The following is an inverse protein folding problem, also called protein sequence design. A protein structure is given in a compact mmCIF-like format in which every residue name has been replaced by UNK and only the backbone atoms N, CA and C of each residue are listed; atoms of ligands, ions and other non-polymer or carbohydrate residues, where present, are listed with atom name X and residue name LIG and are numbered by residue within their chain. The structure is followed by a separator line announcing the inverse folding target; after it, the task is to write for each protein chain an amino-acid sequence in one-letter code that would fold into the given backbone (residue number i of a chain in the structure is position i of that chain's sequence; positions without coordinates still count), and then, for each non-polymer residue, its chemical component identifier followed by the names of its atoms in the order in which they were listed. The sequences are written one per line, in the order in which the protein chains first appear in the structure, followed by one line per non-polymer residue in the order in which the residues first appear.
data_IF_614596299398
#
_entry.id   IF_614596299398
#
_cell.length_a   1.000
_cell.length_b   1.000
_cell.length_c   1.000
_cell.angle_alpha   90.00
_cell.angle_beta   90.00
_cell.angle_gamma   90.00
#
_symmetry.space_group_name_H-M   'P 1'
#
loop_
_entity.id
_entity.type
_entity.pdbx_description
1 polymer ?
#
# COMPACT_ATOMS: atom_id res chain seq x y z
N UNK A 1 0.65 -5.86 16.80
CA UNK A 1 0.74 -6.08 15.48
C UNK A 1 -0.92 -6.26 14.44
N UNK A 2 -1.04 -5.39 13.48
CA UNK A 2 -2.16 -4.93 12.69
C UNK A 2 -2.29 -6.21 12.36
N UNK A 3 -3.63 -6.22 12.23
CA UNK A 3 -4.51 -7.32 10.95
C UNK A 3 -5.13 -6.60 9.60
N UNK A 4 -4.67 -7.63 8.92
CA UNK A 4 -4.63 -6.92 7.04
C UNK A 4 -6.33 -7.31 6.99
N UNK A 5 -7.36 -6.20 6.89
CA UNK A 5 -8.64 -6.10 6.30
C UNK A 5 -8.61 -5.51 5.11
N UNK A 6 -8.87 -6.13 3.59
CA UNK A 6 -9.36 -6.07 2.47
C UNK A 6 -10.94 -5.73 2.33
N UNK A 7 -10.62 -4.25 1.74
CA UNK A 7 -12.15 -3.70 1.22
C UNK A 7 -12.61 -4.66 -0.05
N UNK A 8 -13.79 -4.01 -0.45
CA UNK A 8 -14.42 -4.82 -1.57
C UNK A 8 -13.76 -3.99 -2.83
N UNK A 9 -13.37 -2.82 -2.25
CA UNK A 9 -12.66 -2.13 -3.34
C UNK A 9 -11.30 -2.35 -4.12
N UNK A 10 -10.65 -2.68 -2.68
CA UNK A 10 -9.45 -2.72 -2.96
C UNK A 10 -9.51 -4.40 -3.49
N UNK A 11 -10.21 -5.26 -3.24
CA UNK A 11 -10.41 -6.66 -4.04
C UNK A 11 -10.46 -6.45 -5.39
N UNK A 12 -11.71 -5.77 -6.00
CA UNK A 12 -11.63 -5.25 -7.31
C UNK A 12 -11.03 -4.76 -8.32
N UNK A 13 -10.19 -3.70 -7.71
CA UNK A 13 -9.00 -2.70 -8.13
C UNK A 13 -8.00 -3.55 -8.08
N UNK A 14 -7.57 -4.35 -7.39
CA UNK A 14 -6.71 -5.59 -7.76
C UNK A 14 -6.45 -6.23 -8.36
N UNK A 15 -7.37 -6.80 -8.64
CA UNK A 15 -7.68 -7.89 -9.76
C UNK A 15 -7.64 -7.25 -11.21
N UNK A 16 -7.85 -5.56 -11.11
CA UNK A 16 -8.06 -4.97 -12.39
C UNK A 16 -6.19 -4.69 -12.70
N UNK A 17 -5.54 -4.43 -11.49
CA UNK A 17 -4.37 -4.02 -11.84
C UNK A 17 -3.12 -5.19 -12.02
N UNK A 18 -2.44 -4.89 -13.56
CA UNK A 18 -1.28 -6.49 -13.21
C UNK A 18 -0.06 -5.00 -12.94
N UNK A 19 0.33 -6.32 -11.92
CA UNK A 19 1.83 -5.99 -11.25
C UNK A 19 2.88 -6.77 -11.66
N UNK A 20 3.89 -6.04 -11.75
CA UNK A 20 4.99 -7.18 -12.25
C UNK A 20 5.72 -7.82 -10.91
N UNK A 21 6.73 -8.96 -11.12
CA UNK A 21 6.86 -9.77 -9.48
C UNK A 21 7.68 -8.81 -8.58
N UNK A 22 8.35 -7.54 -9.22
CA UNK A 22 8.80 -7.00 -8.07
C UNK A 22 7.95 -5.97 -7.57
N UNK A 23 6.83 -5.46 -8.04
CA UNK A 23 5.73 -4.66 -8.10
C UNK A 23 5.11 -5.31 -6.71
N UNK A 24 4.44 -6.48 -6.68
CA UNK A 24 4.03 -7.30 -6.01
C UNK A 24 4.75 -7.32 -4.50
N UNK A 25 6.09 -7.90 -4.70
CA UNK A 25 7.12 -7.99 -3.97
C UNK A 25 7.16 -7.15 -2.41
N UNK A 26 7.48 -5.79 -3.61
CA UNK A 26 7.24 -4.06 -3.21
C UNK A 26 5.82 -4.51 -1.77
N UNK A 27 4.96 -4.68 -3.14
CA UNK A 27 3.57 -4.40 -1.56
C UNK A 27 3.70 -5.49 -0.51
N UNK A 28 3.82 -6.42 -0.72
CA UNK A 28 3.99 -7.27 0.25
C UNK A 28 4.74 -7.30 1.35
N UNK A 29 6.12 -7.27 1.01
CA UNK A 29 7.42 -6.17 2.03
C UNK A 29 6.53 -4.96 2.45
N UNK A 30 6.27 -3.93 1.94
CA UNK A 30 5.40 -2.69 1.97
C UNK A 30 4.38 -3.12 3.67
N UNK A 31 2.99 -4.19 3.29
CA UNK A 31 1.77 -4.49 3.75
C UNK A 31 2.28 -4.98 5.26
N UNK A 32 3.31 -6.04 5.03
CA UNK A 32 3.92 -6.74 6.42
C UNK A 32 4.53 -5.86 7.46
N UNK A 33 5.61 -4.94 6.81
CA UNK A 33 5.84 -3.67 7.51
C UNK A 33 4.99 -2.44 8.49
N UNK A 34 4.00 -2.38 7.74
CA UNK A 34 2.89 -1.77 8.37
C UNK A 34 2.22 -2.63 9.15
N UNK A 35 2.49 -3.88 8.81
CA UNK A 35 1.69 -5.05 10.25
C UNK A 35 2.28 -4.98 11.48
N UNK A 36 3.62 -4.50 11.45
CA UNK A 36 4.97 -4.69 12.24
C UNK A 36 4.29 -3.22 12.91
N UNK A 37 3.85 -2.13 12.97
CA UNK A 37 4.07 -1.11 13.37
C UNK A 37 5.61 -0.21 12.46
N UNK A 38 6.30 -0.80 11.54
CA UNK A 38 7.61 0.03 11.24
C UNK A 38 7.48 0.93 10.05
N UNK A 39 8.10 1.75 9.77
CA UNK A 39 8.17 2.80 9.55
C UNK A 39 8.36 2.21 7.48
N UNK A 40 8.07 2.86 6.77
CA UNK A 40 7.87 2.26 5.37
C UNK A 40 9.43 3.05 4.41
N UNK A 41 9.75 2.30 4.02
CA UNK A 41 11.05 2.71 2.95
C UNK A 41 10.67 4.72 2.31
N UNK A 42 11.77 5.47 2.27
CA UNK A 42 11.34 6.32 1.48
C UNK A 42 11.30 6.58 0.27
N UNK A 43 11.64 5.21 -0.40
CA UNK A 43 11.08 5.10 -1.71
C UNK A 43 9.51 4.79 -2.30
N UNK A 44 8.63 4.18 -1.25
CA UNK A 44 7.40 4.20 -0.97
C UNK A 44 6.93 5.55 -1.17
N UNK A 45 7.41 6.50 -0.37
CA UNK A 45 6.69 8.10 -0.28
C UNK A 45 5.45 7.98 0.48
N UNK A 46 5.36 7.53 1.50
CA UNK A 46 3.94 7.22 2.61
C UNK A 46 3.93 8.75 2.38
N UNK A 47 2.66 8.93 2.48
CA UNK A 47 1.89 10.58 2.84
C UNK A 47 0.72 10.34 3.22
N UNK A 48 -0.04 11.02 4.10
CA UNK A 48 -1.32 11.72 4.66
C UNK A 48 -1.58 12.43 2.83
N UNK A 49 -3.08 11.41 2.46
CA UNK A 49 -4.23 12.41 1.44
C UNK A 49 -4.76 13.44 1.59
N UNK A 50 -4.97 14.21 1.02
CA UNK A 50 -5.46 15.59 0.97
C UNK A 50 -7.19 15.29 0.94
N UNK A 51 -7.61 16.26 0.88
CA UNK A 51 -9.26 16.98 1.50
C UNK A 51 -10.10 15.63 1.80
N UNK A 52 -11.05 15.14 0.88
CA UNK A 52 -12.29 13.90 1.57
C UNK A 52 -11.31 12.51 2.38
N UNK A 53 -10.20 12.76 1.85
CA UNK A 53 -8.99 11.69 2.00
C UNK A 53 -8.62 11.67 3.00
N UNK A 54 -8.17 12.80 3.92
CA UNK A 54 -7.28 13.42 4.88
C UNK A 54 -7.06 12.43 6.25
N UNK A 55 -8.16 11.04 6.09
CA UNK A 55 -7.78 9.90 7.04
C UNK A 55 -7.28 8.76 6.46
N UNK A 56 -6.87 8.79 5.16
CA UNK A 56 -6.26 7.81 4.53
C UNK A 56 -4.65 8.56 3.83
N UNK A 57 -4.10 7.19 4.08
CA UNK A 57 -2.43 7.09 3.43
C UNK A 57 -2.51 6.88 2.66
N UNK A 58 -1.47 7.08 1.77
CA UNK A 58 -0.78 6.84 0.30
C UNK A 58 0.70 6.06 0.25
N UNK A 59 1.25 5.27 -0.83
CA UNK A 59 2.41 4.63 -0.86
C UNK A 59 2.12 4.12 -2.00
N UNK A 60 3.52 4.32 -2.74
CA UNK A 60 3.88 3.78 -4.09
C UNK A 60 4.55 2.74 -4.06
N UNK A 61 3.96 1.15 -5.30
CA UNK A 61 4.65 -0.01 -5.12
C UNK A 61 5.34 0.09 -6.37
N UNK A 62 5.80 0.78 -7.55
CA UNK A 62 6.22 1.13 -8.18
C UNK A 62 7.55 2.64 -8.79
N UNK A 63 7.96 2.27 -9.64
CA UNK A 63 8.96 3.84 -10.31
C UNK A 63 7.21 4.79 -11.36
N UNK A 64 7.38 5.31 -10.39
CA UNK A 64 6.54 6.17 -11.65
C UNK A 64 7.49 7.29 -12.93
#
# INVERSE_FOLDING_TARGET
MYQLRREKSFVKDFKKTDLNDSEFSRLAKYLSLLCEDKDLPKEARLHELKGEWKKYKEFHIGKR
#
